data_IF_631204715141
#
_entry.id   IF_631204715141
#
_cell.length_a   1.000
_cell.length_b   1.000
_cell.length_c   1.000
_cell.angle_alpha   90.00
_cell.angle_beta   90.00
_cell.angle_gamma   90.00
#
_symmetry.space_group_name_H-M   'P 1'
#
loop_
_entity.id
_entity.type
_entity.pdbx_description
1 polymer ?
#
# COMPACT_ATOMS: atom_id res chain seq x y z
N UNK A 1 -1.04 7.37 5.64
CA UNK A 1 -1.59 7.59 4.13
C UNK A 1 -3.30 6.79 3.78
N UNK A 2 -3.28 5.10 3.93
CA UNK A 2 -4.57 4.59 3.83
C UNK A 2 -5.58 5.13 4.74
N UNK A 3 -5.33 5.17 6.38
CA UNK A 3 -6.43 5.63 7.05
C UNK A 3 -6.94 7.17 6.79
N UNK A 4 -6.17 8.25 6.15
CA UNK A 4 -6.54 9.51 5.85
C UNK A 4 -7.41 9.46 4.57
N UNK A 5 -7.17 8.59 3.87
CA UNK A 5 -7.89 8.81 2.72
C UNK A 5 -9.94 7.57 3.07
N UNK A 6 -9.70 6.98 3.96
CA UNK A 6 -10.42 6.22 4.33
C UNK A 6 -10.80 4.77 3.71
N UNK A 7 -9.90 4.19 3.04
CA UNK A 7 -9.57 3.06 2.39
C UNK A 7 -9.26 1.90 3.19
N UNK A 8 -10.60 0.96 3.42
CA UNK A 8 -10.18 -0.28 4.23
C UNK A 8 -9.34 -1.17 3.73
N UNK A 9 -8.68 -1.84 4.58
CA UNK A 9 -7.27 -2.73 3.65
C UNK A 9 -7.87 -3.75 3.11
N UNK A 10 -9.25 -4.11 2.87
CA UNK A 10 -10.18 -5.13 2.04
C UNK A 10 -10.10 -4.33 0.77
N UNK A 11 -10.70 -3.22 0.59
CA UNK A 11 -10.45 -2.28 -0.69
C UNK A 11 -9.48 -2.26 -1.57
N UNK A 12 -8.02 -1.62 -0.36
CA UNK A 12 -7.28 -1.63 -0.99
C UNK A 12 -6.62 -2.96 -2.07
N UNK A 13 -6.50 -3.55 -1.03
CA UNK A 13 -6.46 -5.06 -1.85
C UNK A 13 -7.08 -5.61 -2.97
N UNK A 14 -8.59 -5.50 -2.84
CA UNK A 14 -8.76 -5.70 -3.80
C UNK A 14 -8.60 -4.96 -5.29
N UNK A 15 -8.17 -3.20 -5.48
CA UNK A 15 -8.03 -2.01 -5.89
C UNK A 15 -6.81 -2.90 -6.90
N UNK A 16 -6.04 -3.50 -6.17
CA UNK A 16 -4.30 -3.70 -6.49
C UNK A 16 -4.23 -5.13 -7.13
N UNK A 17 -5.56 -5.89 -7.35
CA UNK A 17 -5.83 -7.35 -7.66
C UNK A 17 -5.65 -8.41 -6.56
N UNK A 18 -5.38 -7.77 -5.57
CA UNK A 18 -5.23 -9.12 -4.65
C UNK A 18 -5.92 -9.73 -4.33
N UNK A 19 -6.32 -10.98 -4.02
CA UNK A 19 -7.61 -11.61 -2.73
C UNK A 19 -7.74 -11.31 -1.65
N UNK A 20 -6.36 -11.26 -1.20
CA UNK A 20 -6.44 -11.00 0.85
C UNK A 20 -6.10 -10.16 1.10
N UNK A 21 -6.52 -9.69 2.35
CA UNK A 21 -6.31 -8.59 3.30
C UNK A 21 -4.80 -8.96 3.99
N UNK A 22 -4.21 -10.34 3.89
CA UNK A 22 -3.19 -10.72 4.52
C UNK A 22 -1.77 -9.70 4.03
N UNK A 23 -2.02 -9.39 2.62
CA UNK A 23 -0.79 -9.13 1.87
C UNK A 23 -0.57 -7.28 2.72
N UNK A 24 -1.87 -6.76 2.72
CA UNK A 24 -2.21 -5.31 3.04
C UNK A 24 -1.62 -5.43 4.67
N UNK A 25 -2.14 -6.07 5.40
CA UNK A 25 -1.88 -6.27 6.76
C UNK A 25 -0.40 -6.27 7.16
N UNK A 26 0.00 -7.58 6.78
CA UNK A 26 1.44 -7.36 6.33
C UNK A 26 2.64 -6.24 6.38
N UNK A 27 2.10 -5.72 5.33
CA UNK A 27 2.79 -4.17 4.76
C UNK A 27 2.76 -3.14 5.68
N UNK A 28 0.90 -2.81 6.22
CA UNK A 28 1.05 -1.70 7.43
C UNK A 28 2.00 -2.07 8.80
N UNK A 29 1.80 -3.38 9.23
CA UNK A 29 2.77 -3.64 10.00
C UNK A 29 4.02 -3.92 9.84
N UNK A 30 4.22 -3.39 8.81
CA UNK A 30 6.55 -3.59 8.96
C UNK A 30 6.70 -4.89 8.80
N UNK A 31 6.09 -5.86 8.81
CA UNK A 31 7.04 -7.05 9.72
C UNK A 31 7.20 -7.72 7.61
N UNK A 32 8.15 -8.65 8.22
CA UNK A 32 9.25 -9.40 6.79
C UNK A 32 10.39 -8.44 5.75
N UNK A 33 10.53 -7.61 6.45
CA UNK A 33 11.28 -6.58 5.13
C UNK A 33 10.81 -6.89 4.33
N UNK A 34 9.41 -7.05 3.62
CA UNK A 34 9.20 -7.23 2.18
C UNK A 34 9.01 -5.77 1.58
N UNK A 35 10.12 -5.55 0.73
CA UNK A 35 9.85 -4.44 0.69
C UNK A 35 8.94 -4.49 -1.33
N UNK A 36 8.00 -3.99 -1.69
CA UNK A 36 7.45 -3.78 -2.98
C UNK A 36 8.08 -4.05 -4.11
N UNK A 37 7.89 -4.07 -5.12
CA UNK A 37 8.55 -3.53 -6.21
C UNK A 37 7.63 -2.83 -6.70
N UNK A 38 8.19 -1.99 -8.01
CA UNK A 38 7.94 -0.75 -8.54
C UNK A 38 6.27 -0.79 -8.82
N UNK A 39 6.11 -1.94 -9.36
CA UNK A 39 4.98 -2.11 -9.63
C UNK A 39 3.60 -2.00 -8.74
N UNK A 40 3.72 -3.06 -7.94
CA UNK A 40 2.64 -2.68 -6.71
C UNK A 40 2.80 -1.56 -5.92
N UNK A 41 3.88 -0.50 -5.73
CA UNK A 41 3.86 0.66 -5.46
C UNK A 41 3.00 1.24 -6.07
N UNK A 42 3.09 1.58 -7.54
CA UNK A 42 2.45 1.93 -8.13
C UNK A 42 0.79 1.66 -8.36
N UNK A 43 0.49 0.69 -8.10
CA UNK A 43 -0.32 0.18 -8.03
C UNK A 43 -1.67 0.76 -6.76
N UNK A 44 -0.54 0.79 -5.58
CA UNK A 44 -0.85 0.95 -4.46
C UNK A 44 -1.27 2.56 -4.76
N UNK A 45 -0.33 3.42 -4.88
CA UNK A 45 -0.03 4.92 -5.00
C UNK A 45 -1.36 5.76 -6.40
N UNK A 46 -1.53 4.50 -7.42
CA UNK A 46 -3.10 4.73 -7.62
C UNK A 46 -4.56 4.72 -7.21
N UNK A 47 -4.06 3.88 -6.39
CA UNK A 47 -5.64 3.22 -5.39
C UNK A 47 -5.74 4.09 -4.41
N UNK A 48 -4.62 4.70 -3.29
CA UNK A 48 -4.76 5.97 -2.68
C UNK A 48 -4.98 7.16 -3.33
N UNK A 49 -4.53 7.59 -4.78
CA UNK A 49 -4.62 8.95 -5.56
C UNK A 49 -3.52 9.75 -4.59
N UNK A 50 -2.49 8.89 -4.74
CA UNK A 50 -0.72 9.88 -3.91
C UNK A 50 0.16 9.95 -5.12
N UNK A 51 0.94 10.48 -5.01
CA UNK A 51 2.08 10.32 -5.56
C UNK A 51 3.21 9.32 -5.42
N UNK A 52 3.69 8.03 -6.11
CA UNK A 52 4.52 7.10 -5.76
C UNK A 52 5.87 7.80 -4.54
N UNK A 53 6.12 8.73 -5.39
CA UNK A 53 7.03 9.34 -4.17
C UNK A 53 7.24 9.57 -3.05
N UNK A 54 5.40 9.89 -2.35
CA UNK A 54 4.86 9.93 -1.27
C UNK A 54 5.66 8.48 -0.01
N UNK A 55 6.10 7.55 -1.35
CA UNK A 55 6.05 6.10 -0.14
C UNK A 55 7.49 6.25 -0.15
N UNK A 56 8.75 6.60 -0.77
CA UNK A 56 9.74 7.00 -0.77
C UNK A 56 10.60 7.94 -0.11
N UNK A 57 9.93 9.02 0.30
CA UNK A 57 9.72 10.04 1.51
C UNK A 57 10.10 9.47 2.79
N UNK A 58 11.29 8.96 3.19
CA UNK A 58 11.66 8.51 4.18
C UNK A 58 11.48 9.74 5.38
N UNK A 59 10.79 9.71 6.46
CA UNK A 59 11.18 10.29 7.27
C UNK A 59 11.97 9.74 8.25
N UNK A 60 13.04 11.20 8.43
CA UNK A 60 14.13 11.38 9.32
C UNK A 60 13.60 10.44 10.40
#
# INVERSE_FOLDING_TARGET
MRKQKNISQLNLAHSIGHKTVSTIAKIEAGHENKHYNIEQLYKIANALQVDIRDFFILSK
#
